data_IF_291853431902
#
_entry.id   IF_291853431902
#
_cell.length_a   1.000
_cell.length_b   1.000
_cell.length_c   1.000
_cell.angle_alpha   90.00
_cell.angle_beta   90.00
_cell.angle_gamma   90.00
#
_symmetry.space_group_name_H-M   'P 1'
#
loop_
_entity.id
_entity.type
_entity.pdbx_description
1 polymer ?
#
# COMPACT_ATOMS: atom_id res chain seq x y z
N UNK A 1 -13.42 36.62 8.64
CA UNK A 1 -12.14 35.80 8.94
C UNK A 1 -12.82 34.47 8.97
N UNK A 2 -12.35 33.38 8.30
CA UNK A 2 -12.90 32.11 8.28
C UNK A 2 -11.65 31.42 9.40
N UNK A 3 -12.25 31.26 10.52
CA UNK A 3 -11.51 30.61 11.77
C UNK A 3 -11.42 28.89 11.36
N UNK A 4 -12.17 28.14 10.20
CA UNK A 4 -12.69 26.95 10.27
C UNK A 4 -11.64 26.23 9.37
N UNK A 5 -10.15 26.66 9.28
CA UNK A 5 -9.11 26.13 8.27
C UNK A 5 -7.70 25.36 8.79
N UNK A 6 -7.66 25.61 10.25
CA UNK A 6 -6.59 25.08 11.54
C UNK A 6 -6.36 24.19 11.27
N UNK A 7 -5.79 22.74 11.19
CA UNK A 7 -5.31 22.02 11.58
C UNK A 7 -5.38 21.89 13.50
N UNK A 8 -6.01 21.26 13.87
CA UNK A 8 -6.29 20.74 15.08
C UNK A 8 -5.17 19.50 15.80
N UNK A 9 -4.88 19.56 16.85
CA UNK A 9 -4.11 18.27 17.23
C UNK A 9 -4.72 18.41 19.00
N UNK A 10 -4.52 16.90 18.85
CA UNK A 10 -5.45 16.53 20.32
C UNK A 10 -4.89 15.36 20.78
N UNK A 11 -4.27 15.35 21.99
CA UNK A 11 -3.88 14.42 22.57
C UNK A 11 -4.42 13.32 23.10
N UNK A 12 -4.86 12.28 22.71
CA UNK A 12 -5.67 11.15 23.05
C UNK A 12 -5.22 10.20 23.88
N UNK A 13 -5.91 9.83 25.03
CA UNK A 13 -5.66 8.11 25.41
C UNK A 13 -6.48 7.31 24.65
N UNK A 14 -5.60 6.12 24.58
CA UNK A 14 -6.69 4.89 23.93
C UNK A 14 -8.21 5.02 24.38
N UNK A 15 -8.38 5.14 25.97
CA UNK A 15 -9.92 5.21 26.45
C UNK A 15 -10.86 6.26 25.40
N UNK A 16 -9.92 7.79 25.31
CA UNK A 16 -10.65 8.97 24.81
C UNK A 16 -10.62 8.67 22.80
N UNK A 17 -10.12 8.23 22.31
CA UNK A 17 -9.98 8.17 21.32
C UNK A 17 -11.07 6.93 20.86
N UNK A 18 -10.85 5.78 21.53
CA UNK A 18 -12.32 5.29 21.22
C UNK A 18 -13.50 5.18 22.05
N UNK A 19 -14.14 6.84 22.31
CA UNK A 19 -15.27 7.58 22.22
C UNK A 19 -15.54 7.69 20.93
N UNK A 20 -14.51 8.18 20.36
CA UNK A 20 -14.75 8.39 18.95
C UNK A 20 -15.22 7.19 17.65
N UNK A 21 -16.32 7.60 16.68
CA UNK A 21 -16.30 6.51 15.53
C UNK A 21 -15.19 6.94 14.66
N UNK A 22 -14.45 5.93 14.01
CA UNK A 22 -13.69 6.08 12.90
C UNK A 22 -13.61 5.20 11.73
N UNK A 23 -13.59 5.77 10.69
CA UNK A 23 -13.85 4.88 9.28
C UNK A 23 -12.57 4.39 8.65
N UNK A 24 -11.76 3.39 8.04
CA UNK A 24 -10.82 3.01 7.67
C UNK A 24 -11.13 2.69 5.95
N UNK A 25 -11.29 4.10 5.44
CA UNK A 25 -11.99 3.55 4.03
C UNK A 25 -11.25 2.66 3.00
N UNK A 26 -11.87 2.26 1.69
CA UNK A 26 -11.58 0.97 1.36
C UNK A 26 -10.64 1.63 -0.06
N UNK A 27 -10.54 2.58 -0.30
CA UNK A 27 -9.21 3.19 -0.31
C UNK A 27 -7.95 3.47 0.04
N UNK A 28 -7.73 2.76 1.55
CA UNK A 28 -6.25 2.77 2.19
C UNK A 28 -6.25 1.48 2.07
N UNK A 29 -4.97 1.07 2.87
CA UNK A 29 -4.29 -0.14 2.77
C UNK A 29 -4.84 -0.81 3.37
N UNK A 30 -5.58 -2.41 3.39
CA UNK A 30 -5.90 -3.48 4.20
C UNK A 30 -4.72 -3.49 5.09
N UNK A 31 -5.37 -4.27 6.71
CA UNK A 31 -4.35 -4.81 7.34
C UNK A 31 -3.27 -5.62 6.91
N UNK A 32 -2.26 -4.95 7.48
CA UNK A 32 -0.74 -6.34 7.03
C UNK A 32 -0.13 -6.11 8.06
N UNK A 33 -0.33 -5.71 9.28
CA UNK A 33 0.26 -6.23 10.26
C UNK A 33 0.70 -7.97 10.51
N UNK A 34 1.78 -8.59 10.83
CA UNK A 34 2.13 -9.94 11.19
C UNK A 34 2.14 -9.88 12.44
N UNK A 35 2.45 -11.34 13.26
CA UNK A 35 2.57 -11.48 14.23
C UNK A 35 3.83 -10.66 14.80
N UNK A 36 5.16 -10.59 14.31
CA UNK A 36 5.84 -9.76 14.57
C UNK A 36 5.87 -8.41 14.94
N UNK A 37 4.71 -7.52 13.91
CA UNK A 37 4.78 -6.12 14.80
C UNK A 37 3.38 -5.94 15.84
N UNK A 38 2.45 -7.05 15.81
CA UNK A 38 1.72 -7.40 17.21
C UNK A 38 2.29 -7.45 17.79
N UNK A 39 3.21 -8.14 18.23
CA UNK A 39 3.84 -8.83 19.29
C UNK A 39 5.16 -7.29 19.76
N UNK A 40 5.81 -6.81 18.80
CA UNK A 40 6.65 -5.79 18.89
C UNK A 40 5.66 -4.15 19.70
N UNK A 41 4.65 -3.94 19.69
CA UNK A 41 3.71 -3.16 19.34
C UNK A 41 3.10 -3.72 20.79
N UNK A 42 2.85 -5.10 21.24
CA UNK A 42 2.19 -5.41 22.67
C UNK A 42 3.96 -5.26 24.23
N UNK A 43 4.96 -5.60 23.14
CA UNK A 43 6.43 -5.56 24.04
C UNK A 43 6.57 -4.34 24.46
N UNK A 44 6.36 -3.06 23.60
CA UNK A 44 6.85 -2.07 24.04
C UNK A 44 5.93 -0.97 25.24
N UNK A 45 4.98 -1.41 24.96
CA UNK A 45 3.34 -1.29 26.01
C UNK A 45 3.92 -2.44 27.41
N UNK A 46 4.54 -2.81 27.63
CA UNK A 46 4.56 -4.17 28.35
C UNK A 46 5.73 -3.83 29.48
N UNK A 47 7.11 -3.25 28.60
CA UNK A 47 8.26 -2.40 29.02
C UNK A 47 7.96 -1.31 29.50
N UNK A 48 7.20 -0.39 28.92
CA UNK A 48 6.92 0.86 29.30
C UNK A 48 6.22 0.98 30.61
N UNK A 49 5.02 -0.29 30.40
CA UNK A 49 4.66 -0.37 32.08
C UNK A 49 5.24 -0.57 33.13
N UNK A 50 6.18 -1.82 32.56
CA UNK A 50 7.12 -2.13 33.81
C UNK A 50 8.39 -1.36 34.28
N UNK A 51 8.33 -0.15 33.38
CA UNK A 51 9.26 0.64 33.42
C UNK A 51 8.50 1.60 35.00
N UNK A 52 7.53 2.56 34.16
CA UNK A 52 6.67 3.18 35.03
C UNK A 52 5.95 3.04 35.05
N UNK A 53 4.56 2.44 35.42
CA UNK A 53 3.22 2.49 35.16
C UNK A 53 2.88 3.89 35.32
N UNK A 54 3.26 4.95 35.76
CA UNK A 54 2.45 6.43 35.99
C UNK A 54 2.94 7.41 34.82
N UNK A 55 4.05 6.65 33.91
CA UNK A 55 4.06 7.44 32.80
C UNK A 55 3.28 7.29 31.87
N UNK A 56 3.17 7.92 30.86
CA UNK A 56 2.72 7.89 29.59
C UNK A 56 3.55 7.18 28.63
N UNK A 57 3.03 6.16 27.56
CA UNK A 57 3.49 5.53 26.70
C UNK A 57 3.12 6.29 25.26
N UNK A 58 3.73 6.66 24.44
CA UNK A 58 3.65 7.53 23.51
C UNK A 58 3.70 6.43 22.09
N UNK A 59 2.35 6.18 21.56
CA UNK A 59 2.15 5.29 20.18
C UNK A 59 2.60 6.10 19.05
N UNK A 60 2.57 7.20 18.38
CA UNK A 60 2.75 8.10 17.41
C UNK A 60 1.52 9.01 17.04
N UNK A 61 1.41 9.46 15.98
CA UNK A 61 0.17 9.91 15.52
C UNK A 61 -0.81 9.58 14.64
N UNK A 62 -1.74 9.56 14.94
CA UNK A 62 -3.00 9.60 14.01
C UNK A 62 -3.29 10.75 13.22
N UNK A 63 -3.90 10.56 11.35
CA UNK A 63 -3.76 11.46 10.87
C UNK A 63 -5.70 11.44 10.30
N UNK A 64 -6.75 12.10 10.86
CA UNK A 64 -7.96 12.31 10.43
C UNK A 64 -8.76 13.52 9.61
N UNK A 65 -9.95 13.48 9.43
CA UNK A 65 -10.62 13.92 8.77
C UNK A 65 -12.42 13.77 8.78
N UNK A 66 -12.86 14.66 9.47
CA UNK A 66 -14.57 14.43 10.05
C UNK A 66 -15.22 14.24 8.26
N UNK A 67 -16.12 13.44 9.03
CA UNK A 67 -16.73 12.65 7.87
C UNK A 67 -18.28 12.13 8.23
N UNK A 68 -18.95 12.87 7.78
CA UNK A 68 -20.18 12.69 8.35
C UNK A 68 -20.59 12.78 10.19
N UNK A 69 -20.61 11.49 11.06
CA UNK A 69 -20.78 11.14 12.61
C UNK A 69 -18.93 10.90 12.94
N UNK A 70 -18.33 10.37 12.37
CA UNK A 70 -17.61 9.64 12.11
C UNK A 70 -15.78 10.22 11.61
N UNK A 71 -14.96 9.85 11.91
CA UNK A 71 -13.69 10.44 11.25
C UNK A 71 -13.39 9.40 10.04
N UNK A 72 -12.75 9.61 9.51
CA UNK A 72 -12.06 8.98 8.50
C UNK A 72 -10.61 9.04 8.83
N UNK A 73 -9.87 7.84 8.70
CA UNK A 73 -9.07 7.78 9.61
C UNK A 73 -7.58 7.69 8.13
N UNK A 74 -6.40 8.60 7.67
CA UNK A 74 -5.55 8.43 6.79
C UNK A 74 -4.45 7.98 7.46
N UNK A 75 -4.21 8.19 8.19
CA UNK A 75 -2.71 7.46 8.81
C UNK A 75 -3.42 6.66 10.24
N UNK A 76 -2.14 5.63 11.04
CA UNK A 76 -2.34 4.97 11.88
C UNK A 76 -3.57 4.09 12.07
N UNK A 77 -3.99 3.53 10.72
CA UNK A 77 -4.93 2.56 10.69
C UNK A 77 -4.50 1.26 10.93
N UNK A 78 -3.15 0.97 10.83
CA UNK A 78 -2.67 -0.25 11.52
C UNK A 78 -2.66 -1.11 12.82
N UNK A 79 -2.01 0.58 13.52
CA UNK A 79 -2.54 0.70 15.17
C UNK A 79 -3.60 0.86 15.88
N UNK A 80 -4.59 1.84 15.05
CA UNK A 80 -5.83 1.78 15.45
C UNK A 80 -6.80 0.56 15.08
N UNK A 81 -6.58 -0.57 14.21
CA UNK A 81 -7.07 -1.69 14.07
C UNK A 81 -6.25 -2.74 15.12
N UNK A 82 -5.49 -2.41 15.09
CA UNK A 82 -4.75 -3.47 16.24
C UNK A 82 -4.96 -2.83 17.75
N UNK A 83 -5.40 -2.01 17.91
CA UNK A 83 -5.64 -1.51 19.41
C UNK A 83 -7.22 -1.86 19.42
N UNK A 84 -7.90 -1.46 18.63
CA UNK A 84 -9.62 -2.49 18.68
C UNK A 84 -9.43 -3.99 18.72
N UNK A 85 -8.79 -4.30 18.42
CA UNK A 85 -8.43 -5.51 18.53
C UNK A 85 -8.13 -6.12 20.21
N UNK A 86 -7.02 -5.66 20.65
CA UNK A 86 -6.69 -5.83 21.74
C UNK A 86 -7.67 -5.49 22.58
N UNK A 87 -8.63 -5.16 22.40
CA UNK A 87 -10.00 -4.00 23.31
C UNK A 87 -11.23 -4.98 23.47
N UNK A 88 -11.37 -5.86 22.00
CA UNK A 88 -11.94 -6.94 22.31
C UNK A 88 -11.74 -8.01 22.61
N UNK A 89 -10.08 -8.41 22.62
CA UNK A 89 -9.51 -9.41 23.78
C UNK A 89 -9.61 -9.67 25.22
N UNK A 90 -8.81 -8.27 25.11
CA UNK A 90 -9.18 -7.94 26.72
C UNK A 90 -10.69 -8.16 27.52
N UNK A 91 -11.51 -7.84 26.37
CA UNK A 91 -13.22 -7.88 27.20
C UNK A 91 -13.55 -9.37 26.99
N UNK A 92 -12.67 -10.11 26.26
CA UNK A 92 -13.24 -11.94 26.20
C UNK A 92 -12.53 -11.96 27.45
N UNK A 93 -11.19 -11.68 27.78
CA UNK A 93 -10.59 -12.83 29.14
C UNK A 93 -11.14 -11.90 30.55
N UNK A 94 -11.58 -10.76 30.56
CA UNK A 94 -12.41 -9.88 32.03
C UNK A 94 -13.58 -10.83 31.83
N UNK A 95 -14.22 -11.33 30.40
CA UNK A 95 -15.44 -12.22 30.62
C UNK A 95 -15.45 -13.68 31.03
N UNK A 96 -14.32 -14.20 30.32
CA UNK A 96 -13.86 -15.28 31.19
C UNK A 96 -13.40 -15.36 32.51
N UNK A 97 -13.08 -14.32 33.38
CA UNK A 97 -13.46 -14.34 34.79
C UNK A 97 -14.21 -13.76 35.23
N UNK A 98 -15.00 -13.94 34.94
CA UNK A 98 -16.60 -13.18 35.51
C UNK A 98 -16.74 -11.74 36.35
N UNK A 99 -15.55 -10.64 34.94
CA UNK A 99 -15.76 -9.80 35.45
C UNK A 99 -16.12 -8.78 34.64
N UNK A 100 -16.77 -7.75 35.12
CA UNK A 100 -17.74 -6.64 34.25
C UNK A 100 -17.31 -6.08 33.07
N UNK A 101 -17.25 -6.37 31.99
CA UNK A 101 -16.94 -5.66 30.32
C UNK A 101 -16.97 -4.30 30.22
N UNK A 102 -18.19 -3.92 30.91
CA UNK A 102 -18.76 -2.57 30.12
C UNK A 102 -17.56 -1.42 29.89
N UNK A 103 -16.50 -1.04 30.26
CA UNK A 103 -15.68 -0.16 29.90
C UNK A 103 -15.06 -0.69 28.31
N UNK A 104 -15.02 -2.17 28.15
CA UNK A 104 -14.28 -2.32 26.54
C UNK A 104 -15.51 -2.01 25.67
N UNK A 105 -16.66 -2.78 26.21
CA UNK A 105 -18.06 -2.59 25.15
C UNK A 105 -18.00 -1.42 25.21
N UNK A 106 -18.08 -0.76 25.90
CA UNK A 106 -18.30 1.03 25.15
C UNK A 106 -17.41 1.25 24.43
N UNK A 107 -16.03 1.28 24.40
CA UNK A 107 -15.35 1.13 23.21
C UNK A 107 -14.94 0.97 22.33
N UNK A 108 -15.74 -0.20 21.77
CA UNK A 108 -16.04 -1.34 20.99
C UNK A 108 -16.97 -0.51 19.82
N UNK A 109 -17.92 -0.29 20.61
CA UNK A 109 -19.61 -0.31 19.95
C UNK A 109 -20.20 0.89 20.89
N UNK A 110 -21.08 2.12 20.17
CA UNK A 110 -21.93 2.87 20.72
C UNK A 110 -22.83 2.63 20.08
N UNK A 111 -23.76 3.59 20.27
CA UNK A 111 -25.29 3.47 19.66
C UNK A 111 -25.73 5.62 19.01
N UNK A 112 -26.22 5.02 17.81
CA UNK A 112 -26.73 6.00 16.98
C UNK A 112 -27.80 6.01 16.64
N UNK A 113 -27.93 7.51 15.92
CA UNK A 113 -29.88 7.08 15.17
C UNK A 113 -28.97 7.03 13.97
N UNK A 114 -29.99 6.31 13.02
CA UNK A 114 -30.61 5.95 11.89
C UNK A 114 -31.36 7.18 10.83
N UNK A 115 -31.20 7.31 9.96
CA UNK A 115 -31.91 8.22 9.39
C UNK A 115 -33.25 8.36 9.91
N UNK A 116 -34.18 7.47 10.34
CA UNK A 116 -35.47 6.88 10.59
C UNK A 116 -35.51 7.32 12.41
N UNK A 117 -34.78 7.87 13.02
CA UNK A 117 -34.47 8.40 14.03
C UNK A 117 -34.60 6.53 14.92
N UNK A 118 -34.35 5.54 14.62
CA UNK A 118 -33.79 4.00 15.15
C UNK A 118 -32.52 3.64 15.84
N UNK A 119 -32.57 3.34 16.81
CA UNK A 119 -31.19 3.22 17.61
C UNK A 119 -30.88 2.21 16.62
N UNK A 120 -29.27 2.48 16.53
CA UNK A 120 -28.66 1.22 15.88
C UNK A 120 -27.09 1.27 16.66
N UNK A 121 -26.72 0.33 16.31
CA UNK A 121 -25.19 -0.29 16.96
C UNK A 121 -24.22 0.08 16.26
N UNK A 122 -23.40 1.15 16.37
CA UNK A 122 -22.27 1.28 15.35
C UNK A 122 -20.73 0.99 16.42
N UNK A 123 -19.67 0.13 15.58
CA UNK A 123 -18.46 0.03 15.69
C UNK A 123 -17.38 0.82 15.76
N UNK A 124 -16.83 1.69 17.16
CA UNK A 124 -15.97 2.79 17.23
C UNK A 124 -14.53 2.43 15.75
N UNK A 125 -14.84 1.55 15.18
CA UNK A 125 -13.61 1.69 14.52
C UNK A 125 -14.40 0.15 13.35
N UNK A 126 -14.54 0.75 11.92
CA UNK A 126 -14.99 0.57 10.80
C UNK A 126 -13.68 0.32 9.51
N UNK A 127 -13.77 -0.95 9.51
CA UNK A 127 -13.02 -1.13 7.78
C UNK A 127 -13.75 -1.10 6.69
N UNK A 128 -13.69 -0.36 5.77
CA UNK A 128 -14.53 -0.31 4.56
C UNK A 128 -14.06 -1.05 3.22
N UNK A 129 -13.25 -1.68 3.58
CA UNK A 129 -12.52 -3.28 2.31
C UNK A 129 -13.17 -4.50 2.81
N UNK A 130 -13.22 -5.05 1.84
CA UNK A 130 -14.18 -6.63 1.53
C UNK A 130 -14.29 -7.37 2.65
N UNK A 131 -15.33 -7.73 3.26
CA UNK A 131 -15.55 -8.18 4.56
C UNK A 131 -14.48 -8.27 6.02
N UNK A 132 -13.74 -7.20 5.90
CA UNK A 132 -13.14 -6.62 6.89
C UNK A 132 -13.54 -6.26 8.45
N UNK A 133 -15.07 -5.70 7.86
CA UNK A 133 -15.69 -5.22 9.09
C UNK A 133 -16.73 -6.01 9.75
N UNK A 134 -17.09 -7.29 9.22
CA UNK A 134 -17.93 -8.37 9.54
C UNK A 134 -16.34 -9.24 10.28
N UNK A 135 -15.41 -9.37 9.75
CA UNK A 135 -14.23 -10.06 10.58
C UNK A 135 -13.83 -9.30 12.03
N UNK A 136 -13.90 -7.68 11.76
CA UNK A 136 -13.94 -7.17 12.94
C UNK A 136 -15.02 -7.59 14.29
N UNK A 137 -16.66 -7.53 13.32
CA UNK A 137 -17.42 -7.54 14.32
C UNK A 137 -17.36 -9.12 14.92
N UNK A 138 -16.66 -10.43 13.84
CA UNK A 138 -16.70 -11.69 14.54
C UNK A 138 -15.60 -11.34 15.62
N UNK A 139 -15.02 -10.75 15.38
CA UNK A 139 -13.49 -10.73 16.81
C UNK A 139 -14.39 -9.81 17.99
N UNK A 140 -15.19 -8.94 18.13
CA UNK A 140 -16.08 -8.03 19.19
C UNK A 140 -16.61 -9.56 20.07
N UNK A 141 -17.09 -10.41 19.16
CA UNK A 141 -18.22 -11.26 19.97
C UNK A 141 -17.06 -12.78 20.71
N UNK A 142 -16.27 -12.40 19.69
CA UNK A 142 -15.59 -14.04 20.12
C UNK A 142 -14.93 -14.44 21.28
N UNK A 143 -14.86 -15.88 21.32
CA UNK A 143 -13.89 -16.66 22.22
C UNK A 143 -12.81 -17.31 21.62
N UNK A 144 -11.51 -16.60 22.46
CA UNK A 144 -10.32 -17.10 22.05
C UNK A 144 -10.08 -17.99 22.45
N UNK A 145 -8.82 -18.83 21.83
CA UNK A 145 -8.43 -18.39 20.49
C UNK A 145 -9.17 -19.15 18.75
N UNK A 146 -9.29 -18.28 17.84
CA UNK A 146 -9.53 -18.65 16.73
C UNK A 146 -8.87 -20.41 16.23
N UNK A 147 -9.59 -20.85 15.64
CA UNK A 147 -9.18 -22.19 15.60
C UNK A 147 -8.32 -22.00 13.98
N UNK A 148 -7.06 -22.68 13.41
CA UNK A 148 -6.70 -22.46 12.30
C UNK A 148 -7.56 -22.42 10.99
N UNK A 149 -8.93 -23.29 11.02
CA UNK A 149 -10.10 -23.48 10.30
C UNK A 149 -10.58 -22.23 10.21
N UNK A 150 -11.10 -21.72 11.00
CA UNK A 150 -12.13 -20.57 11.38
C UNK A 150 -10.70 -19.01 10.58
N UNK A 151 -9.39 -19.28 10.36
CA UNK A 151 -8.68 -18.16 10.08
C UNK A 151 -8.50 -18.32 8.34
N UNK A 152 -9.32 -18.09 7.61
CA UNK A 152 -9.14 -18.03 6.18
C UNK A 152 -9.69 -16.56 5.55
N UNK A 153 -9.63 -16.82 4.18
CA UNK A 153 -9.28 -15.68 3.26
C UNK A 153 -8.95 -14.08 3.94
N UNK A 154 -9.64 -13.40 3.35
CA UNK A 154 -8.83 -11.93 3.40
C UNK A 154 -8.59 -11.65 5.10
N UNK A 155 -9.98 -11.98 5.87
CA UNK A 155 -9.53 -11.86 7.21
C UNK A 155 -8.41 -12.53 8.24
N UNK A 156 -7.62 -13.45 7.46
CA UNK A 156 -6.50 -13.91 7.75
C UNK A 156 -5.43 -13.35 8.86
N UNK A 157 -5.01 -11.85 8.85
CA UNK A 157 -4.44 -11.74 9.40
C UNK A 157 -5.00 -10.55 10.37
N UNK A 158 -6.37 -10.26 10.54
CA UNK A 158 -7.10 -9.81 11.71
C UNK A 158 -7.24 -10.63 12.71
N UNK A 159 -7.68 -12.29 12.04
CA UNK A 159 -7.65 -13.01 13.12
C UNK A 159 -6.75 -13.67 13.94
N UNK A 160 -5.09 -13.72 12.88
CA UNK A 160 -3.83 -13.69 13.54
C UNK A 160 -3.34 -12.99 14.30
N UNK A 161 -3.85 -11.71 14.25
CA UNK A 161 -3.58 -10.64 14.96
C UNK A 161 -4.18 -10.55 16.59
N UNK A 162 -5.44 -11.23 16.43
CA UNK A 162 -6.29 -11.10 17.41
C UNK A 162 -5.86 -12.65 18.36
N UNK A 163 -5.24 -13.42 17.92
CA UNK A 163 -4.62 -14.95 18.57
C UNK A 163 -3.53 -14.50 19.23
N UNK A 164 -2.63 -13.68 17.98
CA UNK A 164 -0.98 -13.55 18.75
C UNK A 164 -1.55 -12.28 20.41
N UNK A 165 -2.45 -11.53 20.09
CA UNK A 165 -2.50 -10.79 21.22
C UNK A 165 -2.74 -11.37 22.40
N UNK A 166 -4.23 -12.39 22.30
CA UNK A 166 -4.36 -13.65 22.97
C UNK A 166 -3.79 -14.09 23.98
N UNK A 167 -2.66 -15.00 22.56
CA UNK A 167 -1.40 -15.61 23.56
C UNK A 167 -0.55 -15.01 24.15
N UNK A 168 -0.23 -13.85 23.32
CA UNK A 168 0.42 -12.55 24.26
C UNK A 168 0.35 -12.53 25.95
N UNK A 169 -1.13 -11.87 25.79
CA UNK A 169 -1.20 -11.63 26.95
C UNK A 169 -1.55 -12.88 28.25
N UNK A 170 -1.65 -13.97 27.76
CA UNK A 170 -1.92 -15.40 28.64
C UNK A 170 -0.97 -15.44 29.62
N UNK A 171 0.47 -15.59 28.36
CA UNK A 171 1.91 -15.44 28.53
C UNK A 171 2.33 -14.87 29.61
N UNK A 172 2.31 -13.61 29.52
CA UNK A 172 3.01 -12.41 30.00
C UNK A 172 1.99 -11.79 31.38
N UNK A 173 1.03 -12.23 32.10
CA UNK A 173 0.25 -11.55 32.63
C UNK A 173 -0.81 -12.92 33.08
N UNK A 174 -0.26 -13.32 34.21
CA UNK A 174 -0.56 -15.20 34.37
C UNK A 174 -1.30 -14.93 35.52
N UNK A 175 -1.16 -13.45 35.91
CA UNK A 175 -2.04 -12.98 37.22
C UNK A 175 -2.99 -12.17 37.24
N UNK A 176 -4.62 -12.32 36.55
CA UNK A 176 -5.30 -11.30 36.85
C UNK A 176 -5.05 -9.82 37.03
N UNK A 177 -6.12 -10.65 38.55
CA UNK A 177 -5.34 -8.73 39.70
C UNK A 177 -4.63 -8.24 39.67
N UNK A 178 -3.37 -8.68 39.64
CA UNK A 178 -2.03 -8.11 40.18
C UNK A 178 -1.39 -7.89 39.24
N UNK A 179 -1.46 -8.50 37.97
CA UNK A 179 -0.60 -8.03 36.57
C UNK A 179 -1.55 -7.24 35.30
N UNK A 180 -2.38 -8.69 34.95
CA UNK A 180 -3.28 -8.18 33.71
C UNK A 180 -4.60 -6.86 33.83
N UNK A 181 -4.92 -6.96 34.86
CA UNK A 181 -6.39 -5.72 35.57
C UNK A 181 -5.04 -4.62 35.55
N UNK A 182 -4.39 -4.04 36.09
CA UNK A 182 -2.71 -2.91 36.05
C UNK A 182 -2.51 -2.71 34.83
N UNK A 183 -2.45 -3.67 33.78
CA UNK A 183 -1.95 -3.38 32.84
C UNK A 183 -3.19 -2.73 31.45
N UNK A 184 -4.50 -3.47 31.66
CA UNK A 184 -5.61 -3.33 30.77
C UNK A 184 -5.81 -1.40 31.55
N UNK A 185 -5.83 -1.16 32.81
CA UNK A 185 -6.05 0.01 33.00
C UNK A 185 -4.96 0.60 32.45
N UNK A 186 -3.37 0.79 32.62
CA UNK A 186 -2.17 1.67 32.02
C UNK A 186 -2.27 1.63 30.25
N UNK A 187 -3.17 0.37 29.76
CA UNK A 187 -3.39 0.90 28.43
C UNK A 187 -4.23 1.59 28.03
N UNK A 188 -5.54 1.73 28.53
CA UNK A 188 -6.65 2.64 28.62
C UNK A 188 -6.47 3.60 29.32
N UNK A 189 -5.95 4.51 29.83
CA UNK A 189 -5.45 5.76 30.22
C UNK A 189 -4.36 6.05 30.38
N UNK A 190 -2.98 5.99 30.14
CA UNK A 190 -1.23 5.92 29.88
C UNK A 190 -0.68 5.59 28.29
N UNK A 191 -1.37 4.52 27.68
CA UNK A 191 -1.01 4.53 25.80
C UNK A 191 -2.08 5.83 25.63
N UNK A 192 -0.97 6.51 24.82
CA UNK A 192 -1.60 8.31 24.41
C UNK A 192 -0.55 7.67 22.88
N UNK A 193 -1.67 9.10 21.51
CA UNK A 193 -1.51 9.12 20.43
C UNK A 193 -1.78 10.84 20.18
N UNK A 194 -1.11 11.41 19.70
CA UNK A 194 -2.11 13.16 19.03
C UNK A 194 -2.82 12.43 17.74
N UNK A 195 -3.84 12.83 17.88
CA UNK A 195 -4.65 12.88 16.68
C UNK A 195 -4.53 14.19 15.96
N UNK A 196 -4.01 14.28 14.87
CA UNK A 196 -4.31 15.39 14.06
C UNK A 196 -5.03 15.38 13.06
N UNK A 197 -6.30 16.30 13.50
CA UNK A 197 -7.89 16.68 12.62
C UNK A 197 -7.50 17.86 11.35
N UNK A 198 -7.71 17.31 10.60
CA UNK A 198 -7.55 18.33 9.26
C UNK A 198 -9.09 18.19 9.02
N UNK A 199 -9.08 19.93 8.04
CA UNK A 199 -10.32 20.12 7.37
C UNK A 199 -11.56 19.50 6.95
N UNK A 200 -10.66 19.02 5.98
CA UNK A 200 -10.93 17.49 4.78
C UNK A 200 -9.35 16.89 3.87
N UNK A 201 -9.92 16.17 3.11
CA UNK A 201 -9.09 14.83 2.96
C UNK A 201 -7.70 15.21 2.05
N UNK A 202 -7.82 16.58 1.57
CA UNK A 202 -6.58 16.97 0.68
C UNK A 202 -5.66 17.11 1.61
N UNK A 203 -5.87 17.90 2.43
CA UNK A 203 -5.03 18.20 3.64
C UNK A 203 -4.26 17.51 4.82
N UNK A 204 -5.48 16.62 4.94
CA UNK A 204 -4.92 15.07 5.47
C UNK A 204 -3.67 14.13 5.05
N UNK A 205 -3.92 14.28 3.50
CA UNK A 205 -3.15 13.13 2.80
C UNK A 205 -1.79 14.11 2.83
N UNK A 206 -1.70 15.34 2.45
CA UNK A 206 -0.82 16.09 2.44
C UNK A 206 0.55 16.35 4.28
N UNK A 207 -0.38 15.83 5.00
CA UNK A 207 0.56 15.51 6.30
C UNK A 207 0.96 14.47 6.05
N UNK A 208 -0.40 13.23 6.27
CA UNK A 208 0.48 12.31 5.96
C UNK A 208 0.98 11.83 4.69
N UNK A 209 2.06 12.15 3.85
CA UNK A 209 3.12 12.33 3.02
C UNK A 209 3.88 13.31 3.61
N UNK A 210 4.24 14.06 4.45
CA UNK A 210 4.92 14.85 5.06
C UNK A 210 5.31 14.10 6.33
N UNK A 211 4.64 13.54 7.37
CA UNK A 211 5.18 12.50 8.40
C UNK A 211 5.87 11.56 7.65
N UNK A 212 5.03 11.03 6.67
CA UNK A 212 5.78 9.32 6.19
C UNK A 212 6.98 9.63 5.07
N UNK A 213 7.15 10.54 4.75
CA UNK A 213 8.74 11.15 4.37
C UNK A 213 9.82 10.71 4.94
N UNK A 214 9.45 10.65 6.57
CA UNK A 214 10.49 10.66 7.81
C UNK A 214 10.54 9.04 8.41
N UNK A 215 9.86 8.28 7.90
CA UNK A 215 9.35 7.34 8.75
C UNK A 215 9.31 5.49 7.92
N UNK A 216 9.54 4.36 8.28
CA UNK A 216 9.20 3.29 7.31
C UNK A 216 7.80 3.14 7.50
N UNK A 217 7.18 3.16 6.01
CA UNK A 217 5.71 2.54 5.94
C UNK A 217 5.14 2.56 4.34
N UNK A 218 5.29 3.78 3.60
CA UNK A 218 4.74 3.69 2.76
C UNK A 218 5.60 3.05 1.34
N UNK A 219 5.09 2.24 0.30
CA UNK A 219 5.30 2.61 -0.51
C UNK A 219 5.19 3.48 -1.37
N UNK A 220 6.13 3.70 -2.81
CA UNK A 220 5.66 4.71 -3.45
C UNK A 220 4.55 4.36 -4.37
N UNK A 221 4.24 3.46 -4.78
CA UNK A 221 2.78 2.75 -4.98
C UNK A 221 1.50 3.42 -3.96
N UNK A 222 1.73 3.04 -3.05
CA UNK A 222 0.30 3.86 -1.86
C UNK A 222 0.62 5.28 -2.10
N UNK A 223 1.76 6.11 -2.18
CA UNK A 223 2.34 7.46 -2.57
C UNK A 223 1.17 7.75 -3.77
N UNK A 224 1.55 7.21 -5.13
CA UNK A 224 1.26 7.58 -6.13
C UNK A 224 -0.46 7.48 -5.99
N UNK A 225 -1.28 6.67 -5.33
CA UNK A 225 -2.56 5.97 -5.28
C UNK A 225 -3.32 7.04 -4.39
N UNK A 226 -2.30 7.83 -3.13
CA UNK A 226 -2.95 9.10 -2.95
C UNK A 226 -2.96 10.17 -4.06
N UNK A 227 -1.76 10.55 -4.13
CA UNK A 227 -1.55 11.39 -5.50
C UNK A 227 -2.94 11.62 -6.56
N UNK A 228 -2.97 10.61 -6.83
CA UNK A 228 -4.53 10.32 -7.79
C UNK A 228 -5.43 10.68 -7.07
N UNK A 229 -6.05 9.84 -5.91
CA UNK A 229 -7.35 10.25 -5.28
C UNK A 229 -7.33 11.32 -5.11
N UNK A 230 -6.24 12.30 -4.66
CA UNK A 230 -6.61 14.06 -4.20
C UNK A 230 -7.48 14.64 -5.43
N UNK A 231 -7.28 13.93 -6.57
CA UNK A 231 -7.34 14.67 -8.02
C UNK A 231 -9.03 14.76 -8.14
N UNK A 232 -9.60 13.73 -7.45
CA UNK A 232 -11.07 13.00 -7.59
C UNK A 232 -12.22 13.28 -6.42
N UNK A 233 -12.85 13.96 -7.01
CA UNK A 233 -14.38 13.75 -6.09
C UNK A 233 -14.04 12.38 -5.54
N UNK A 234 -14.75 12.73 -4.25
CA UNK A 234 -15.22 11.48 -3.38
C UNK A 234 -15.82 10.18 -3.90
N UNK A 235 -17.46 10.89 -4.92
CA UNK A 235 -18.32 10.19 -5.12
C UNK A 235 -17.73 8.94 -6.26
N UNK A 236 -16.52 9.41 -6.95
CA UNK A 236 -16.00 8.60 -7.56
C UNK A 236 -14.69 7.95 -6.85
N UNK A 237 -14.46 7.52 -5.64
CA UNK A 237 -13.55 6.94 -5.38
C UNK A 237 -13.59 5.33 -5.74
N UNK A 238 -14.51 4.71 -5.41
CA UNK A 238 -15.06 3.30 -5.86
C UNK A 238 -14.94 2.71 -7.47
N UNK A 239 -14.96 4.02 -7.97
CA UNK A 239 -14.55 3.60 -9.41
C UNK A 239 -13.02 3.32 -9.40
N UNK A 240 -12.30 4.65 -8.78
CA UNK A 240 -10.82 4.61 -9.66
C UNK A 240 -10.51 3.42 -8.57
N UNK A 241 -10.89 3.51 -7.43
CA UNK A 241 -10.24 1.65 -6.40
C UNK A 241 -10.47 0.57 -7.45
N UNK A 242 -11.43 -0.06 -7.99
CA UNK A 242 -11.83 -0.58 -8.95
C UNK A 242 -10.70 -0.95 -9.75
N UNK A 243 -10.53 0.12 -10.11
CA UNK A 243 -9.19 0.16 -11.41
C UNK A 243 -7.91 -0.23 -11.19
N UNK A 244 -7.54 0.54 -9.88
CA UNK A 244 -6.47 -0.01 -9.18
C UNK A 244 -6.03 -0.45 -8.84
N UNK A 245 -7.39 -1.58 -8.11
CA UNK A 245 -7.63 -3.01 -7.45
C UNK A 245 -6.87 -3.51 -9.01
N UNK A 246 -7.43 -3.83 -9.94
CA UNK A 246 -7.43 -4.18 -11.02
C UNK A 246 -5.99 -4.29 -11.42
N UNK A 247 -5.56 -3.16 -11.34
CA UNK A 247 -3.66 -3.27 -11.56
C UNK A 247 -2.91 -4.13 -10.42
N UNK A 248 -3.16 -4.12 -9.45
CA UNK A 248 -2.43 -4.45 -8.29
C UNK A 248 -2.59 -6.09 -8.59
N UNK A 249 -3.91 -6.77 -9.12
CA UNK A 249 -4.25 -8.21 -9.19
C UNK A 249 -3.69 -8.68 -10.35
N UNK A 250 -3.31 -7.64 -11.11
CA UNK A 250 -2.87 -8.17 -12.22
C UNK A 250 -1.15 -8.82 -12.14
N UNK A 251 -1.16 -7.59 -11.21
CA UNK A 251 0.61 -7.79 -10.90
C UNK A 251 0.66 -8.75 -9.67
N UNK A 252 0.26 -8.72 -8.80
CA UNK A 252 0.24 -9.77 -7.85
C UNK A 252 -0.62 -11.30 -7.47
N UNK A 253 -2.15 -11.43 -8.63
CA UNK A 253 -2.94 -12.75 -8.43
C UNK A 253 -2.40 -13.39 -9.23
N UNK A 254 -1.49 -13.21 -9.99
CA UNK A 254 -1.29 -14.56 -10.88
C UNK A 254 -0.04 -15.66 -10.11
N UNK A 255 -0.22 -16.85 -10.77
CA UNK A 255 0.75 -17.37 -10.79
C UNK A 255 2.62 -16.50 -10.97
N UNK A 256 2.57 -16.25 -11.89
CA UNK A 256 3.98 -15.44 -11.99
C UNK A 256 3.73 -13.96 -11.24
N UNK A 257 4.30 -13.99 -9.67
CA UNK A 257 4.07 -12.06 -9.36
C UNK A 257 4.88 -11.02 -9.58
N UNK A 258 4.69 -9.79 -9.67
CA UNK A 258 5.60 -8.91 -9.82
C UNK A 258 5.56 -7.64 -8.87
N UNK A 259 6.35 -6.97 -8.22
CA UNK A 259 6.93 -6.17 -7.72
C UNK A 259 6.23 -4.82 -8.12
N UNK A 260 5.26 -4.56 -7.90
CA UNK A 260 4.30 -3.28 -8.59
C UNK A 260 5.17 -2.19 -8.66
N UNK A 261 6.20 -2.01 -7.45
CA UNK A 261 7.42 -0.50 -7.72
C UNK A 261 8.14 -1.15 -8.88
N UNK A 262 8.49 -2.26 -8.98
CA UNK A 262 9.75 -2.35 -10.35
C UNK A 262 8.66 -1.73 -11.78
N UNK A 263 7.47 -2.44 -11.78
CA UNK A 263 6.35 -2.01 -12.91
C UNK A 263 6.51 -0.74 -13.23
N UNK A 264 5.83 0.23 -11.78
CA UNK A 264 5.47 1.68 -11.97
C UNK A 264 6.88 2.31 -12.58
N UNK A 265 7.67 1.84 -12.40
CA UNK A 265 9.74 2.93 -12.30
C UNK A 265 9.44 2.33 -13.86
N UNK A 266 9.39 0.65 -14.60
CA UNK A 266 9.51 0.86 -15.73
C UNK A 266 8.18 1.51 -16.78
N UNK A 267 7.30 1.18 -16.11
CA UNK A 267 6.30 2.40 -16.89
C UNK A 267 6.40 3.58 -17.02
N UNK A 268 6.93 4.65 -16.00
CA UNK A 268 6.91 5.88 -16.30
C UNK A 268 8.19 5.93 -17.17
N UNK A 269 9.69 5.39 -16.64
CA UNK A 269 10.67 5.23 -17.99
C UNK A 269 10.38 5.46 -19.64
N UNK A 270 9.30 4.37 -19.43
CA UNK A 270 8.82 3.86 -21.22
C UNK A 270 8.19 4.83 -21.27
N UNK A 271 7.37 5.65 -20.47
CA UNK A 271 6.15 6.46 -21.04
C UNK A 271 6.36 7.97 -21.26
N UNK A 272 7.19 8.20 -20.13
CA UNK A 272 7.41 9.73 -20.07
C UNK A 272 8.93 10.07 -20.29
N UNK A 273 9.62 11.01 -20.51
CA UNK A 273 10.50 11.52 -20.33
C UNK A 273 11.40 11.67 -19.01
N UNK A 274 12.40 10.82 -18.53
CA UNK A 274 12.66 10.63 -17.56
C UNK A 274 14.80 11.02 -17.51
N UNK A 275 14.80 11.66 -18.36
CA UNK A 275 16.51 11.74 -18.80
C UNK A 275 17.21 12.86 -17.51
N UNK A 276 16.21 13.56 -17.11
CA UNK A 276 16.01 14.72 -16.01
C UNK A 276 16.36 14.10 -14.92
N UNK A 277 16.74 12.43 -14.34
CA UNK A 277 16.53 11.95 -13.07
C UNK A 277 18.32 11.50 -12.98
N UNK A 278 18.66 11.37 -11.87
CA UNK A 278 19.97 11.11 -11.70
C UNK A 278 20.58 10.03 -12.28
N UNK A 279 21.48 10.01 -13.62
CA UNK A 279 22.31 9.39 -13.96
C UNK A 279 21.23 8.96 -15.16
N UNK A 280 20.21 9.82 -15.50
CA UNK A 280 19.39 9.23 -16.31
C UNK A 280 18.31 8.07 -16.09
N UNK A 281 18.50 8.03 -14.71
CA UNK A 281 17.49 6.25 -14.39
C UNK A 281 16.54 6.78 -12.90
N UNK A 282 15.71 6.62 -13.37
CA UNK A 282 14.38 6.74 -12.39
C UNK A 282 14.58 5.85 -11.45
N UNK A 283 15.83 6.21 -9.99
CA UNK A 283 15.15 5.34 -8.97
C UNK A 283 13.66 5.13 -8.11
N UNK A 284 14.08 4.09 -7.54
CA UNK A 284 12.39 3.48 -6.87
C UNK A 284 12.55 4.61 -5.55
N UNK A 285 13.14 4.73 -4.63
CA UNK A 285 13.49 6.02 -4.01
C UNK A 285 12.53 7.00 -4.46
N UNK A 286 12.86 7.45 -5.17
CA UNK A 286 12.97 9.16 -6.18
C UNK A 286 11.21 9.20 -7.45
N UNK A 287 10.58 8.30 -7.14
CA UNK A 287 9.23 7.74 -8.02
C UNK A 287 8.74 8.94 -7.58
N UNK A 288 8.30 9.06 -6.52
CA UNK A 288 7.30 10.19 -5.75
C UNK A 288 7.86 11.64 -6.10
N UNK A 289 8.64 12.28 -6.06
CA UNK A 289 9.54 13.58 -6.12
C UNK A 289 9.73 13.61 -7.40
N UNK A 290 9.72 12.73 -8.60
CA UNK A 290 9.50 12.66 -9.92
C UNK A 290 8.19 12.97 -10.28
N UNK A 291 7.36 12.34 -9.62
CA UNK A 291 5.98 11.96 -10.22
C UNK A 291 5.24 13.39 -9.88
N UNK A 292 5.66 14.26 -9.09
CA UNK A 292 5.06 15.40 -8.02
C UNK A 292 5.75 16.60 -8.45
N UNK A 293 7.21 16.93 -9.13
CA UNK A 293 7.67 17.36 -9.78
C UNK A 293 7.14 17.74 -11.19
N UNK A 294 6.46 16.67 -11.55
CA UNK A 294 6.33 16.14 -13.48
C UNK A 294 4.52 15.85 -13.35
N UNK A 295 4.29 16.42 -12.87
CA UNK A 295 2.48 16.80 -12.34
C UNK A 295 2.03 16.82 -13.66
N UNK A 296 2.08 17.68 -14.29
CA UNK A 296 2.05 18.30 -15.55
C UNK A 296 2.67 17.41 -16.99
N UNK A 297 2.91 17.17 -17.53
CA UNK A 297 3.66 15.90 -18.18
C UNK A 297 3.15 14.44 -17.62
N UNK A 298 2.81 14.32 -16.94
CA UNK A 298 2.24 12.92 -16.30
C UNK A 298 0.55 13.08 -16.69
N UNK A 299 0.01 14.67 -16.19
CA UNK A 299 -0.90 14.59 -16.73
C UNK A 299 -2.33 14.17 -15.73
N UNK A 300 -1.67 13.48 -14.65
CA UNK A 300 -2.38 12.24 -13.49
C UNK A 300 -3.71 14.04 -13.22
N UNK A 301 -2.91 15.06 -12.97
CA UNK A 301 -4.20 16.14 -12.18
C UNK A 301 -5.01 16.30 -12.94
N UNK A 302 -4.79 16.38 -14.75
CA UNK A 302 -5.59 17.16 -15.22
C UNK A 302 -6.63 15.80 -15.62
N UNK A 303 -6.28 14.55 -15.77
CA UNK A 303 -7.43 13.41 -15.92
C UNK A 303 -6.71 11.89 -15.39
N UNK A 304 -6.89 12.30 -13.91
CA UNK A 304 -6.57 10.92 -13.28
C UNK A 304 -7.24 9.59 -13.70
N UNK A 305 -8.03 9.54 -14.35
CA UNK A 305 -8.89 8.48 -14.80
C UNK A 305 -7.90 7.54 -15.81
N UNK A 306 -7.64 8.62 -17.04
CA UNK A 306 -7.03 8.49 -18.02
C UNK A 306 -5.38 8.50 -17.44
N UNK A 307 -4.90 8.69 -16.51
CA UNK A 307 -3.97 8.05 -16.22
C UNK A 307 -3.79 6.68 -15.82
N UNK A 308 -4.63 6.58 -14.62
CA UNK A 308 -5.15 5.17 -14.29
C UNK A 308 -5.03 3.88 -15.43
N UNK A 309 -6.14 4.22 -16.48
CA UNK A 309 -6.30 3.78 -17.81
C UNK A 309 -5.02 3.33 -17.90
N UNK A 310 -4.09 4.26 -18.41
CA UNK A 310 -2.68 4.01 -18.98
C UNK A 310 -1.61 2.99 -18.45
N UNK A 311 -1.97 3.18 -16.47
CA UNK A 311 -0.63 2.25 -15.79
C UNK A 311 -1.42 0.72 -15.99
N UNK A 312 -3.15 0.71 -16.19
CA UNK A 312 -3.69 -0.72 -16.55
C UNK A 312 -3.33 -1.37 -17.65
N UNK A 313 -2.85 -0.41 -19.03
CA UNK A 313 -2.82 -0.73 -20.06
C UNK A 313 -1.21 -1.17 -19.90
N UNK A 314 -0.53 -0.60 -19.59
CA UNK A 314 1.15 -0.67 -19.07
C UNK A 314 1.17 -2.03 -18.53
N UNK A 315 0.68 -2.41 -17.49
CA UNK A 315 0.16 -3.77 -16.46
C UNK A 315 -0.07 -4.82 -17.28
N UNK A 316 -1.45 -4.40 -18.28
CA UNK A 316 -1.24 -5.60 -18.90
C UNK A 316 -0.29 -6.48 -19.81
N UNK A 317 0.06 -5.15 -20.66
CA UNK A 317 1.72 -5.25 -21.88
C UNK A 317 2.71 -5.59 -20.84
N UNK A 318 3.02 -5.78 -19.87
CA UNK A 318 4.60 -6.02 -19.12
C UNK A 318 3.86 -7.44 -18.99
N UNK A 319 2.60 -7.68 -17.65
CA UNK A 319 2.96 -8.95 -17.60
C UNK A 319 2.53 -9.98 -18.64
N UNK A 320 1.87 -9.58 -19.87
CA UNK A 320 2.09 -10.09 -21.13
C UNK A 320 3.47 -10.55 -21.69
N UNK A 321 4.53 -9.60 -21.46
CA UNK A 321 5.66 -9.81 -22.00
C UNK A 321 6.63 -10.81 -20.83
N UNK A 322 6.33 -10.65 -19.73
CA UNK A 322 7.03 -10.68 -18.66
C UNK A 322 6.53 -12.37 -18.53
N UNK A 323 5.55 -13.24 -18.78
CA UNK A 323 5.35 -14.54 -18.78
C UNK A 323 5.68 -14.99 -20.39
N UNK A 324 5.65 -14.37 -21.02
CA UNK A 324 6.74 -14.69 -23.01
C UNK A 324 5.43 -14.59 -23.48
N UNK A 325 5.17 -13.75 -23.35
CA UNK A 325 3.73 -13.32 -24.84
C UNK A 325 2.93 -14.67 -25.27
N UNK A 326 2.44 -14.18 -26.09
CA UNK A 326 1.48 -15.35 -26.80
C UNK A 326 1.82 -16.68 -26.85
N UNK A 327 3.32 -17.05 -26.83
CA UNK A 327 3.38 -18.67 -27.15
C UNK A 327 4.09 -18.74 -28.58
N UNK A 328 3.75 -17.65 -29.76
CA UNK A 328 3.96 -17.62 -30.90
C UNK A 328 5.71 -18.03 -31.05
N UNK A 329 5.79 -18.61 -32.61
CA UNK A 329 7.56 -18.12 -32.52
C UNK A 329 8.63 -16.75 -32.73
N UNK A 330 7.33 -16.03 -32.82
CA UNK A 330 8.33 -14.44 -32.67
C UNK A 330 8.56 -14.39 -30.69
N UNK A 331 7.45 -14.88 -29.93
CA UNK A 331 7.94 -14.75 -28.32
C UNK A 331 9.15 -15.44 -28.13
N UNK A 332 9.25 -16.57 -28.96
CA UNK A 332 10.64 -17.62 -28.54
C UNK A 332 11.73 -16.25 -28.18
N UNK A 333 11.89 -15.31 -28.52
CA UNK A 333 12.77 -14.36 -28.36
C UNK A 333 12.85 -14.01 -26.71
N UNK A 334 11.36 -13.79 -26.24
CA UNK A 334 11.45 -13.45 -24.81
C UNK A 334 11.60 -14.52 -23.88
N UNK A 335 11.35 -16.20 -24.18
CA UNK A 335 11.51 -17.05 -23.35
C UNK A 335 13.25 -17.26 -23.36
N UNK A 336 14.06 -16.87 -24.76
CA UNK A 336 15.83 -17.05 -24.91
C UNK A 336 15.79 -16.06 -24.10
N UNK A 337 15.52 -14.95 -23.63
CA UNK A 337 15.90 -13.94 -23.21
C UNK A 337 15.96 -14.37 -21.40
N UNK A 338 14.78 -14.89 -21.25
CA UNK A 338 14.70 -15.18 -20.08
C UNK A 338 15.88 -16.58 -19.43
N UNK A 339 16.29 -17.26 -20.45
CA UNK A 339 16.86 -18.59 -20.56
C UNK A 339 18.33 -18.10 -20.40
N UNK A 340 18.92 -16.88 -21.05
CA UNK A 340 19.99 -16.37 -20.51
C UNK A 340 20.46 -15.47 -19.72
N UNK A 341 19.35 -14.78 -19.30
CA UNK A 341 19.39 -13.39 -18.21
C UNK A 341 19.46 -14.02 -17.21
N UNK A 342 18.33 -15.02 -16.96
CA UNK A 342 17.80 -16.30 -15.99
C UNK A 342 16.46 -15.10 -15.26
N UNK A 343 15.75 -16.08 -14.67
CA UNK A 343 14.59 -15.16 -14.06
C UNK A 343 14.65 -13.73 -13.35
N UNK A 344 15.72 -13.44 -12.71
CA UNK A 344 16.24 -11.72 -12.24
C UNK A 344 16.22 -10.99 -13.71
N UNK A 345 16.54 -11.08 -14.65
CA UNK A 345 16.54 -10.50 -15.63
C UNK A 345 15.38 -9.80 -16.34
N UNK A 346 14.91 -8.66 -16.37
CA UNK A 346 13.67 -8.24 -16.50
C UNK A 346 13.95 -6.23 -17.27
N UNK A 347 14.77 -6.24 -17.91
CA UNK A 347 15.42 -5.03 -18.20
C UNK A 347 14.78 -4.87 -19.29
N UNK A 348 14.49 -6.37 -20.45
CA UNK A 348 13.68 -5.95 -21.94
C UNK A 348 12.66 -5.62 -21.72
N UNK A 349 11.99 -5.84 -20.42
CA UNK A 349 10.74 -5.04 -20.33
C UNK A 349 10.31 -3.78 -20.29
N UNK A 350 11.54 -2.98 -20.04
CA UNK A 350 11.74 -1.63 -20.26
C UNK A 350 11.34 -0.62 -21.70
N UNK A 351 12.17 -1.36 -22.85
CA UNK A 351 12.03 -1.01 -23.90
C UNK A 351 10.70 -1.91 -24.97
N UNK A 352 10.60 -2.57 -24.30
CA UNK A 352 8.77 -3.62 -24.54
C UNK A 352 7.50 -2.44 -24.13
N UNK A 353 7.99 -1.70 -23.22
CA UNK A 353 6.82 -1.22 -22.98
C UNK A 353 6.73 0.06 -23.60
N UNK A 354 7.73 0.55 -23.88
CA UNK A 354 8.47 2.03 -24.55
C UNK A 354 7.55 1.76 -26.14
N UNK A 355 8.32 0.55 -26.66
CA UNK A 355 7.62 0.13 -28.15
C UNK A 355 6.05 0.13 -28.18
N UNK A 356 5.19 0.75 -27.28
CA UNK A 356 3.49 0.63 -27.66
C UNK A 356 2.62 0.70 -28.56
N UNK A 357 3.57 1.82 -29.39
CA UNK A 357 3.43 2.60 -30.68
C UNK A 357 3.85 1.61 -31.92
N UNK A 358 4.49 0.57 -31.85
CA UNK A 358 5.00 -0.21 -32.78
C UNK A 358 3.89 -1.29 -33.55
N UNK A 359 4.20 -1.24 -34.91
CA UNK A 359 3.65 -2.39 -35.63
C UNK A 359 3.96 -3.78 -35.13
N UNK A 360 3.43 -5.00 -35.87
CA UNK A 360 3.61 -5.89 -35.23
C UNK A 360 5.07 -6.74 -36.25
N UNK A 361 5.77 -5.90 -37.20
CA UNK A 361 6.66 -6.50 -37.71
C UNK A 361 7.85 -5.97 -36.77
N UNK A 362 7.67 -4.39 -36.53
CA UNK A 362 8.77 -3.64 -35.60
C UNK A 362 9.39 -4.54 -34.53
N UNK A 363 8.18 -5.10 -33.85
CA UNK A 363 7.65 -5.59 -32.71
C UNK A 363 8.81 -6.76 -32.18
N UNK A 364 8.34 -7.72 -33.23
CA UNK A 364 9.13 -8.77 -33.77
C UNK A 364 10.36 -8.71 -33.82
N UNK A 365 10.56 -7.46 -34.69
CA UNK A 365 12.16 -6.96 -34.71
C UNK A 365 12.79 -6.81 -33.39
N UNK A 366 12.18 -5.66 -32.72
CA UNK A 366 12.73 -5.40 -31.39
C UNK A 366 12.77 -6.99 -30.45
N UNK A 367 12.21 -7.49 -30.41
CA UNK A 367 12.15 -8.84 -29.18
C UNK A 367 13.27 -9.29 -29.74
N UNK A 368 13.70 -9.70 -31.32
CA UNK A 368 15.22 -10.42 -31.62
C UNK A 368 16.60 -9.49 -31.15
N UNK A 369 16.53 -8.15 -31.68
CA UNK A 369 17.09 -6.94 -31.11
C UNK A 369 17.75 -7.32 -29.79
N UNK A 370 17.20 -7.44 -28.41
CA UNK A 370 16.79 -7.80 -27.51
C UNK A 370 17.44 -9.00 -27.27
N UNK A 371 17.11 -9.96 -27.52
CA UNK A 371 17.50 -11.13 -27.66
C UNK A 371 19.00 -11.27 -27.67
N UNK A 372 19.59 -10.16 -29.34
CA UNK A 372 21.04 -10.34 -29.42
C UNK A 372 22.10 -9.50 -28.65
N UNK A 373 20.70 -8.33 -28.11
CA UNK A 373 21.96 -7.50 -26.74
C UNK A 373 21.69 -8.43 -25.27
N UNK A 374 20.83 -8.99 -25.10
CA UNK A 374 21.30 -9.71 -23.61
C UNK A 374 22.63 -11.01 -24.06
N UNK A 375 22.55 -11.55 -24.79
CA UNK A 375 23.55 -12.55 -25.35
C UNK A 375 25.12 -11.59 -25.54
N UNK A 376 24.75 -10.38 -26.10
CA UNK A 376 26.28 -9.63 -26.49
C UNK A 376 26.78 -9.38 -24.78
N UNK A 377 25.78 -9.09 -24.06
CA UNK A 377 25.73 -8.13 -22.59
C UNK A 377 26.86 -9.25 -21.91
N UNK A 378 25.88 -10.88 -21.79
CA UNK A 378 26.76 -11.93 -21.38
C UNK A 378 27.89 -12.43 -21.62
N UNK A 379 27.75 -12.38 -23.06
CA UNK A 379 29.68 -12.39 -23.78
C UNK A 379 30.82 -11.30 -23.29
N UNK A 380 30.33 -10.13 -22.75
CA UNK A 380 31.20 -9.41 -22.94
C UNK A 380 31.07 -8.81 -21.37
N UNK A 381 30.07 -9.46 -20.80
CA UNK A 381 30.09 -8.95 -19.03
C UNK A 381 29.50 -7.73 -18.93
N UNK A 382 28.93 -7.07 -19.30
CA UNK A 382 28.38 -5.89 -19.94
C UNK A 382 27.61 -5.90 -18.15
N UNK A 383 27.92 -4.78 -17.05
CA UNK A 383 27.39 -4.63 -15.95
C UNK A 383 25.73 -4.19 -16.65
N UNK A 384 25.06 -4.98 -15.58
CA UNK A 384 23.34 -4.67 -15.73
C UNK A 384 22.85 -3.01 -15.79
N UNK A 385 23.56 -2.84 -14.76
CA UNK A 385 23.14 -0.96 -14.61
C UNK A 385 23.75 -0.16 -16.11
N UNK A 386 24.66 -0.50 -16.79
CA UNK A 386 24.97 -0.04 -17.73
C UNK A 386 23.57 -0.38 -18.73
N UNK A 387 23.62 -1.37 -18.61
CA UNK A 387 22.10 -1.64 -19.80
C UNK A 387 21.27 -1.06 -19.42
N UNK A 388 21.14 -1.03 -18.38
CA UNK A 388 19.33 0.13 -18.14
C UNK A 388 19.90 1.07 -18.09
N UNK A 389 20.65 1.73 -18.26
CA UNK A 389 21.04 3.16 -18.27
C UNK A 389 20.97 3.57 -19.70
N UNK A 390 21.22 3.10 -20.70
CA UNK A 390 21.12 2.51 -22.27
C UNK A 390 19.76 2.50 -22.35
N UNK A 391 19.26 1.65 -22.02
CA UNK A 391 17.79 1.46 -22.46
C UNK A 391 16.66 2.69 -21.68
N UNK A 392 17.24 3.29 -21.05
CA UNK A 392 16.62 4.69 -20.39
C UNK A 392 16.74 5.37 -21.26
N UNK A 393 17.60 5.97 -22.02
CA UNK A 393 18.05 6.37 -22.80
C UNK A 393 17.31 6.51 -24.42
N UNK A 394 17.16 5.36 -24.10
CA UNK A 394 16.58 4.59 -25.63
C UNK A 394 15.35 5.07 -25.94
N UNK A 395 14.80 4.89 -24.65
CA UNK A 395 12.90 4.85 -24.58
C UNK A 395 11.93 5.96 -25.01
N UNK A 396 12.79 7.60 -24.75
CA UNK A 396 11.87 8.37 -25.97
C UNK A 396 12.18 7.80 -27.38
N UNK A 397 12.88 7.57 -27.58
CA UNK A 397 13.00 7.76 -29.47
C UNK A 397 12.62 6.17 -29.38
N UNK A 398 12.52 5.06 -28.97
CA UNK A 398 11.69 4.21 -29.14
C UNK A 398 10.21 4.38 -28.91
N UNK A 399 9.33 4.75 -28.03
CA UNK A 399 8.31 5.15 -27.81
C UNK A 399 7.96 5.70 -29.56
N UNK A 400 8.77 6.56 -29.98
CA UNK A 400 8.07 7.55 -31.29
C UNK A 400 8.23 6.63 -32.36
N UNK A 401 9.06 5.14 -32.62
CA UNK A 401 8.67 3.88 -33.59
C UNK A 401 7.68 3.71 -33.45
N UNK A 402 6.90 3.40 -35.21
CA UNK A 402 5.52 2.58 -35.16
C UNK A 402 6.04 1.68 -36.47
N UNK A 403 7.01 1.71 -36.60
CA UNK A 403 7.30 0.79 -38.41
C UNK A 403 8.67 0.28 -38.15
N UNK A 404 9.60 -0.84 -38.74
CA UNK A 404 10.17 -1.38 -39.17
C UNK A 404 11.75 -0.66 -39.78
N UNK A 405 11.07 0.14 -40.81
CA UNK A 405 11.89 1.01 -41.33
C UNK A 405 12.65 1.91 -40.19
N UNK A 406 11.71 2.66 -39.40
CA UNK A 406 11.83 3.34 -38.20
C UNK A 406 12.63 2.99 -37.07
N UNK A 407 12.59 1.57 -36.95
CA UNK A 407 13.24 0.48 -36.17
C UNK A 407 14.83 0.66 -36.56
N UNK A 408 14.93 0.46 -38.12
CA UNK A 408 16.11 -0.07 -38.13
C UNK A 408 17.04 1.09 -38.28
N UNK A 409 16.82 2.27 -38.45
CA UNK A 409 17.11 3.78 -38.44
C UNK A 409 17.47 4.13 -37.21
N UNK A 410 16.88 3.56 -36.39
CA UNK A 410 17.17 3.83 -35.06
C UNK A 410 18.38 2.37 -34.62
N UNK A 411 17.97 1.49 -34.95
CA UNK A 411 19.20 0.67 -35.01
C UNK A 411 20.68 1.10 -35.42
N UNK A 412 20.48 1.26 -36.64
CA UNK A 412 21.96 1.90 -37.23
C UNK A 412 22.81 3.49 -36.27
N UNK A 413 21.58 4.06 -35.69
CA UNK A 413 22.16 5.51 -35.24
C UNK A 413 22.38 5.16 -33.86
N UNK A 414 21.70 4.71 -33.24
CA UNK A 414 21.89 4.58 -31.76
C UNK A 414 22.57 3.36 -31.03
N UNK A 415 22.03 2.37 -31.52
CA UNK A 415 22.22 0.90 -31.05
C UNK A 415 23.92 0.10 -31.69
N UNK A 416 24.24 0.19 -32.83
CA UNK A 416 25.27 -0.44 -33.25
C UNK A 416 26.43 0.01 -32.96
N UNK A 417 26.71 1.99 -32.85
CA UNK A 417 27.77 2.70 -32.58
C UNK A 417 27.88 2.24 -30.92
N UNK A 418 26.77 1.75 -29.85
CA UNK A 418 26.70 1.86 -28.71
C UNK A 418 27.67 0.57 -27.99
N UNK A 419 27.28 -0.33 -28.95
CA UNK A 419 27.44 -2.26 -29.33
C UNK A 419 28.41 -2.81 -29.62
N UNK A 420 28.89 -1.52 -30.59
CA UNK A 420 30.13 -2.49 -31.64
C UNK A 420 31.16 -2.08 -30.53
#
# INVERSE_FOLDING_TARGET
MDTNNQIQFSNLTLESAFQKFYTVPDYQREYVWKEEQVEQLLSDMTEAFGANSSKDYFVGSIVVYPNGNAFELVDGQQRMTTFFILLCVLKAVYRDHGIDTSIFEQRIHGTSMDSKGRPVTLYHLELQYEDASSCLQVISEAKFPFQDKDITGRGKLLFGAANTIYKYILQQFPSFEDELAPFAGYVLTRVRFVQIETHDMSDALKIFETINQRGIGLTPMDLLKNMIFRQVPRERFNELNTQWKSIMDLLQGGQTKELPLRFLRYYLMATYDTTDAKDGILREDYIYNWLNSHADQCGYQKNPFGFVQGLKTGAERYMFYLTGGSGSTEDNHLKNITRLGGSAYKLHLLLLLAASRMDSQALAHLKSLLESIVYYAIINQVKTNEIERLYSLWCPQVHQIQSDDQLSRFIDAEVKPTIA
#
